data_IF_445749317389
#
_entry.id   IF_445749317389
#
_cell.length_a   1.000
_cell.length_b   1.000
_cell.length_c   1.000
_cell.angle_alpha   90.00
_cell.angle_beta   90.00
_cell.angle_gamma   90.00
#
_symmetry.space_group_name_H-M   'P 1'
#
loop_
_entity.id
_entity.type
_entity.pdbx_description
1 polymer ?
#
# COMPACT_ATOMS: atom_id res chain seq x y z
N UNK A 1 -19.95 19.18 -2.57
CA UNK A 1 -20.12 17.47 -3.08
C UNK A 1 -19.49 16.35 -1.92
N UNK A 2 -20.54 16.03 -1.13
CA UNK A 2 -20.15 14.93 0.16
C UNK A 2 -19.84 13.64 -0.20
N UNK A 3 -19.03 12.78 0.31
CA UNK A 3 -18.31 11.50 0.35
C UNK A 3 -19.22 10.90 1.52
N UNK A 4 -20.35 10.77 1.37
CA UNK A 4 -20.97 10.24 2.92
C UNK A 4 -21.18 8.94 2.77
N UNK A 5 -21.23 8.25 1.01
CA UNK A 5 -21.47 6.97 0.95
C UNK A 5 -20.66 6.43 -0.11
N UNK A 6 -20.09 5.51 -0.69
CA UNK A 6 -19.56 4.84 -1.91
C UNK A 6 -20.75 3.82 -2.37
N UNK A 7 -20.99 4.15 -3.69
CA UNK A 7 -22.31 3.90 -4.60
C UNK A 7 -21.74 2.33 -4.93
N UNK A 8 -21.95 1.32 -4.08
CA UNK A 8 -21.09 -0.04 -4.48
C UNK A 8 -22.18 -0.71 -3.63
N UNK A 9 -22.08 -2.13 -3.87
CA UNK A 9 -22.69 -2.96 -3.26
C UNK A 9 -24.32 -2.75 -3.53
N UNK A 10 -24.83 -2.80 -1.70
CA UNK A 10 -25.84 -2.13 -1.45
C UNK A 10 -26.98 -0.37 -1.71
N UNK A 11 -26.01 0.10 -2.61
CA UNK A 11 -25.72 1.30 -3.00
C UNK A 11 -26.06 2.09 -4.56
N UNK A 12 -25.83 0.55 -5.46
CA UNK A 12 -25.44 0.49 -6.95
C UNK A 12 -26.70 0.89 -7.49
N UNK A 13 -28.05 1.13 -6.74
CA UNK A 13 -28.74 1.75 -7.56
C UNK A 13 -29.47 3.22 -7.10
N UNK A 14 -28.76 3.74 -5.79
CA UNK A 14 -29.48 4.83 -5.36
C UNK A 14 -28.77 6.41 -6.11
N UNK A 15 -29.69 6.86 -6.25
CA UNK A 15 -29.77 8.06 -7.12
C UNK A 15 -29.03 9.33 -6.14
N UNK A 16 -29.53 9.55 -4.71
CA UNK A 16 -29.51 10.49 -3.86
C UNK A 16 -29.31 9.55 -2.54
N UNK A 17 -28.19 10.13 -1.72
CA UNK A 17 -27.16 9.65 -0.81
C UNK A 17 -28.80 9.43 0.41
N UNK A 18 -28.61 8.39 0.98
CA UNK A 18 -29.78 8.51 1.85
C UNK A 18 -29.77 9.59 3.11
N UNK A 19 -28.03 9.71 3.77
CA UNK A 19 -27.84 10.27 4.96
C UNK A 19 -28.02 12.07 4.55
N UNK A 20 -27.58 12.76 3.50
CA UNK A 20 -27.45 14.09 3.16
C UNK A 20 -28.13 14.62 2.25
N UNK A 21 -28.97 13.83 1.09
CA UNK A 21 -29.98 13.67 0.21
C UNK A 21 -29.45 14.39 -1.12
N UNK A 22 -28.19 14.59 -1.03
CA UNK A 22 -27.18 14.87 -2.39
C UNK A 22 -27.80 13.90 -3.65
N UNK A 23 -27.49 14.60 -4.86
CA UNK A 23 -27.78 13.75 -5.93
C UNK A 23 -25.97 12.74 -6.03
N UNK A 24 -26.19 12.00 -6.70
CA UNK A 24 -24.96 11.15 -6.59
C UNK A 24 -24.30 11.85 -8.34
N UNK A 25 -25.45 12.23 -9.44
CA UNK A 25 -24.96 12.62 -10.72
C UNK A 25 -24.88 14.16 -10.23
N UNK A 26 -24.05 14.90 -11.00
CA UNK A 26 -23.88 15.95 -11.19
C UNK A 26 -24.81 16.19 -12.40
N UNK A 27 -25.45 17.65 -13.04
CA UNK A 27 -26.20 18.04 -13.80
C UNK A 27 -25.89 17.58 -15.32
N UNK A 28 -24.64 17.25 -15.77
CA UNK A 28 -24.37 16.59 -17.01
C UNK A 28 -24.45 15.19 -16.68
N UNK A 29 -25.10 14.75 -15.89
CA UNK A 29 -25.33 13.59 -15.75
C UNK A 29 -23.60 12.20 -15.98
N UNK A 30 -23.01 12.95 -14.89
CA UNK A 30 -21.58 12.56 -14.28
C UNK A 30 -21.71 12.34 -12.93
N UNK A 31 -20.90 11.01 -12.22
CA UNK A 31 -21.05 10.99 -11.09
C UNK A 31 -19.91 12.55 -10.69
N UNK A 32 -20.41 12.76 -8.91
CA UNK A 32 -19.80 13.27 -8.50
C UNK A 32 -18.55 13.49 -8.26
N UNK A 33 -17.96 11.70 -7.44
CA UNK A 33 -16.93 11.67 -7.59
C UNK A 33 -16.76 9.94 -7.93
N UNK A 34 -15.87 9.91 -8.80
CA UNK A 34 -15.56 8.29 -9.54
C UNK A 34 -14.14 7.55 -8.65
N UNK A 35 -14.57 6.65 -7.89
CA UNK A 35 -12.96 5.99 -7.26
C UNK A 35 -12.28 5.25 -8.58
N UNK A 36 -11.05 5.81 -8.63
CA UNK A 36 -10.41 4.78 -9.49
C UNK A 36 -9.76 3.57 -8.96
N UNK A 37 -9.93 2.61 -9.96
CA UNK A 37 -9.70 1.36 -9.54
C UNK A 37 -8.48 1.15 -10.15
N UNK A 38 -7.06 0.45 -9.14
CA UNK A 38 -5.89 0.62 -9.74
C UNK A 38 -6.06 -1.33 -9.23
N UNK A 39 -5.56 -1.54 -10.33
CA UNK A 39 -5.42 -3.48 -10.26
C UNK A 39 -4.22 -3.62 -9.50
N UNK A 40 -4.04 -4.00 -8.56
CA UNK A 40 -2.48 -4.41 -7.52
C UNK A 40 -2.23 -5.60 -8.17
N UNK A 41 -2.83 -6.56 -8.63
CA UNK A 41 -2.17 -7.67 -8.94
C UNK A 41 -1.36 -7.92 -10.53
N UNK A 42 -1.29 -6.99 -11.48
CA UNK A 42 -0.47 -6.62 -12.63
C UNK A 42 0.49 -5.68 -12.38
N UNK A 43 0.00 -5.03 -11.26
CA UNK A 43 1.58 -3.75 -10.93
C UNK A 43 2.57 -4.78 -10.39
N UNK A 44 2.05 -5.03 -9.37
CA UNK A 44 2.84 -6.05 -8.33
C UNK A 44 3.52 -6.74 -9.72
N UNK A 45 3.25 -8.06 -10.47
CA UNK A 45 3.94 -8.82 -11.30
C UNK A 45 4.37 -7.90 -11.81
N UNK A 46 4.50 -6.55 -12.94
CA UNK A 46 4.91 -5.90 -13.37
C UNK A 46 6.32 -4.96 -12.56
N UNK A 47 6.51 -5.26 -11.19
CA UNK A 47 7.16 -4.81 -10.68
C UNK A 47 8.58 -5.78 -10.64
N UNK A 48 8.30 -7.21 -10.95
CA UNK A 48 8.81 -8.44 -10.83
C UNK A 48 10.22 -8.61 -12.88
N UNK A 49 9.06 -7.74 -13.50
CA UNK A 49 9.11 -7.79 -14.93
C UNK A 49 10.53 -6.60 -15.67
N UNK A 50 10.98 -5.85 -14.47
CA UNK A 50 11.99 -4.52 -14.78
C UNK A 50 13.05 -4.93 -13.99
N UNK A 51 14.02 -5.43 -14.77
CA UNK A 51 15.36 -5.47 -14.01
C UNK A 51 15.86 -4.40 -13.21
N UNK A 52 15.01 -2.63 -13.62
CA UNK A 52 15.70 -1.64 -12.83
C UNK A 52 15.01 -1.98 -11.37
N UNK A 53 13.14 -1.97 -11.58
CA UNK A 53 12.71 -2.41 -10.49
C UNK A 53 13.16 -3.52 -9.33
N UNK A 54 13.79 -4.58 -9.92
CA UNK A 54 14.21 -5.62 -8.99
C UNK A 54 15.34 -5.11 -8.42
N UNK A 55 16.65 -4.25 -9.09
CA UNK A 55 17.22 -3.96 -8.57
C UNK A 55 16.46 -2.70 -7.55
N UNK A 56 15.65 -1.84 -7.94
CA UNK A 56 15.48 -0.79 -6.52
C UNK A 56 14.74 -1.32 -5.18
N UNK A 57 13.80 -2.26 -5.44
CA UNK A 57 13.12 -3.42 -4.86
C UNK A 57 14.55 -4.15 -3.80
N UNK A 58 15.59 -4.49 -4.33
CA UNK A 58 16.47 -4.98 -3.50
C UNK A 58 17.67 -4.33 -2.41
N UNK A 59 16.76 -2.78 -2.62
CA UNK A 59 18.17 -1.92 -2.05
C UNK A 59 17.95 -2.43 -0.47
N UNK A 60 17.29 -2.42 0.27
CA UNK A 60 17.27 -3.43 1.19
C UNK A 60 18.23 -4.20 1.50
N UNK A 61 18.15 -5.39 0.73
CA UNK A 61 18.92 -6.68 0.78
C UNK A 61 20.57 -6.30 0.43
N UNK A 62 20.57 -5.20 -0.55
CA UNK A 62 21.94 -4.75 -0.83
C UNK A 62 22.93 -3.81 -0.02
N UNK A 63 21.56 -2.76 1.01
CA UNK A 63 22.20 -1.88 1.32
C UNK A 63 23.48 -2.38 2.72
N UNK A 64 24.69 -1.83 2.62
CA UNK A 64 25.89 -2.23 3.67
C UNK A 64 25.56 -0.82 4.72
N UNK A 65 25.66 -0.96 6.12
CA UNK A 65 25.60 0.46 7.24
C UNK A 65 27.20 0.78 7.08
N UNK A 66 27.18 2.36 7.68
CA UNK A 66 28.15 2.79 7.80
C UNK A 66 28.31 3.29 9.10
N UNK A 67 29.43 2.65 9.73
CA UNK A 67 29.29 2.93 11.59
C UNK A 67 29.70 4.27 11.88
N UNK A 68 28.70 4.48 12.82
CA UNK A 68 28.74 5.81 13.33
C UNK A 68 28.15 7.08 11.94
N UNK A 69 27.35 6.68 11.23
CA UNK A 69 26.66 7.24 10.67
C UNK A 69 24.94 6.41 10.51
N UNK A 70 24.20 7.78 10.51
CA UNK A 70 22.84 7.98 10.21
C UNK A 70 22.30 8.25 8.95
N UNK A 71 22.20 7.12 8.33
CA UNK A 71 21.72 7.93 6.79
C UNK A 71 20.52 7.17 6.24
N UNK A 72 20.20 6.30 6.63
CA UNK A 72 18.92 5.12 6.93
C UNK A 72 18.35 4.37 7.32
N UNK A 73 16.71 3.90 7.42
CA UNK A 73 16.07 3.77 8.18
C UNK A 73 16.57 2.21 8.90
N UNK A 74 17.75 1.70 7.81
CA UNK A 74 18.36 0.18 8.18
C UNK A 74 19.34 0.68 9.49
N UNK A 75 20.25 2.10 9.07
CA UNK A 75 20.94 2.30 10.44
C UNK A 75 20.48 2.02 12.17
N UNK A 76 19.59 1.87 12.27
CA UNK A 76 19.05 2.25 13.57
C UNK A 76 19.59 0.83 14.35
N UNK A 77 20.30 1.16 15.90
CA UNK A 77 20.63 -0.16 16.66
C UNK A 77 19.90 -1.15 16.70
N UNK A 78 19.01 -0.78 17.12
CA UNK A 78 17.88 -1.69 17.58
C UNK A 78 17.31 -3.02 16.23
N UNK A 79 17.07 -1.86 14.70
CA UNK A 79 17.23 -3.14 13.92
C UNK A 79 18.24 -3.71 13.49
N UNK A 80 19.67 -3.38 13.55
CA UNK A 80 21.09 -3.85 13.72
C UNK A 80 21.04 -5.17 14.70
N UNK A 81 20.52 -4.76 15.68
CA UNK A 81 20.26 -6.09 16.92
C UNK A 81 19.24 -7.27 16.49
N UNK A 82 18.46 -6.39 15.33
CA UNK A 82 17.33 -7.82 15.07
C UNK A 82 17.84 -8.58 14.41
N UNK A 83 18.42 -8.35 13.22
CA UNK A 83 19.35 -8.53 12.24
C UNK A 83 20.23 -10.32 12.70
N UNK A 84 20.53 -10.38 14.07
CA UNK A 84 21.30 -10.83 14.76
C UNK A 84 20.14 -11.90 15.31
N UNK A 85 19.03 -11.48 15.76
CA UNK A 85 17.97 -12.32 16.84
C UNK A 85 17.06 -13.11 16.00
N UNK A 86 17.03 -14.55 16.15
CA UNK A 86 16.16 -15.82 15.39
C UNK A 86 15.11 -15.49 15.62
N UNK A 87 13.84 -15.62 14.79
CA UNK A 87 12.57 -15.09 14.70
C UNK A 87 12.24 -16.75 15.26
N UNK A 88 10.98 -16.78 16.30
CA UNK A 88 10.34 -17.45 16.60
C UNK A 88 8.96 -17.31 15.98
N UNK A 89 8.33 -18.41 15.57
CA UNK A 89 6.83 -18.47 14.93
C UNK A 89 6.29 -19.91 15.11
N UNK A 90 5.34 -19.91 16.02
CA UNK A 90 4.68 -21.25 16.68
C UNK A 90 5.54 -22.07 17.18
N UNK A 91 6.43 -21.54 18.03
CA UNK A 91 7.59 -22.38 18.13
C UNK A 91 8.69 -23.04 17.85
N UNK A 92 9.05 -22.47 16.46
CA UNK A 92 9.86 -22.86 15.44
C UNK A 92 10.93 -21.64 15.53
N UNK A 93 12.27 -22.07 15.51
CA UNK A 93 13.16 -21.00 15.18
C UNK A 93 13.57 -21.38 13.53
N UNK A 94 12.76 -19.83 13.03
CA UNK A 94 13.35 -19.57 11.63
C UNK A 94 14.66 -18.90 11.53
N UNK A 95 15.39 -19.23 10.26
CA UNK A 95 16.61 -18.82 9.79
C UNK A 95 16.15 -17.18 8.98
N UNK A 96 16.89 -16.52 9.40
CA UNK A 96 17.09 -15.14 8.37
C UNK A 96 16.99 -15.30 6.91
#
# INVERSE_FOLDING_TARGET
>A
PKSCIAYTRKYVHHQYCPFCKESHFKSNGKPHHQFMYFPLIPRLQGYFQSLEMIKEMSYHTSYHQQPGKISNVFDGEYYQRLLHHQVVVDGEKLNH
#
